data_IF_246380204620
#
_entry.id   IF_246380204620
#
_cell.length_a   1.000
_cell.length_b   1.000
_cell.length_c   1.000
_cell.angle_alpha   90.00
_cell.angle_beta   90.00
_cell.angle_gamma   90.00
#
_symmetry.space_group_name_H-M   'P 1'
#
loop_
_entity.id
_entity.type
_entity.pdbx_description
1 polymer ?
#
# COMPACT_ATOMS: atom_id res chain seq x y z
N UNK A 1 -5.42 22.81 -15.51
CA UNK A 1 -4.02 23.37 -15.61
C UNK A 1 -2.75 22.38 -15.52
N UNK A 2 -2.23 22.29 -16.84
CA UNK A 2 -0.71 21.71 -16.08
C UNK A 2 0.34 22.42 -15.59
N UNK A 3 0.82 21.67 -14.31
CA UNK A 3 2.09 21.64 -13.58
C UNK A 3 2.74 20.64 -14.10
N UNK A 4 4.21 21.00 -14.67
CA UNK A 4 4.86 19.98 -15.12
C UNK A 4 4.88 18.77 -15.63
N UNK A 5 3.99 19.14 -16.51
CA UNK A 5 3.12 17.81 -17.55
C UNK A 5 2.27 17.19 -17.25
N UNK A 6 1.85 17.11 -15.38
CA UNK A 6 0.30 16.32 -14.79
C UNK A 6 -0.43 17.41 -14.48
N UNK A 7 -1.62 16.79 -14.89
CA UNK A 7 -2.61 17.92 -14.05
C UNK A 7 -3.17 17.35 -12.75
N UNK A 8 -3.10 18.33 -11.67
CA UNK A 8 -2.98 17.98 -10.43
C UNK A 8 -4.26 17.63 -9.90
N UNK A 9 -4.65 16.35 -9.40
CA UNK A 9 -5.70 16.09 -8.59
C UNK A 9 -6.59 16.46 -8.02
N UNK A 10 -6.05 17.63 -7.17
CA UNK A 10 -6.42 18.44 -5.87
C UNK A 10 -5.35 19.74 -5.95
N UNK A 11 -5.67 20.88 -5.52
CA UNK A 11 -4.66 21.70 -4.58
C UNK A 11 -3.52 21.65 -4.01
N UNK A 12 -3.68 20.67 -3.29
CA UNK A 12 -2.88 19.80 -2.55
C UNK A 12 -1.49 19.04 -3.40
N UNK A 13 -2.24 18.62 -4.49
CA UNK A 13 -1.74 17.87 -5.83
C UNK A 13 -0.60 18.84 -6.70
N UNK A 14 -0.78 20.38 -6.03
CA UNK A 14 0.40 21.30 -6.65
C UNK A 14 1.67 20.99 -5.89
N UNK A 15 1.64 20.73 -4.74
CA UNK A 15 2.93 20.28 -4.45
C UNK A 15 3.82 18.58 -5.04
N UNK A 16 2.63 17.70 -5.14
CA UNK A 16 3.66 16.76 -5.80
C UNK A 16 2.57 15.57 -5.28
N UNK A 17 2.72 14.19 -5.73
CA UNK A 17 2.17 13.02 -5.62
C UNK A 17 2.88 11.95 -4.54
N UNK A 18 4.50 12.55 -4.11
CA UNK A 18 5.28 11.62 -3.58
C UNK A 18 4.56 11.48 -1.97
N UNK A 19 5.59 11.02 -1.37
CA UNK A 19 5.11 10.24 0.60
C UNK A 19 4.87 11.91 0.61
N UNK A 20 6.59 12.92 0.66
CA UNK A 20 6.28 14.46 1.28
C UNK A 20 5.22 15.24 1.22
N UNK A 21 4.74 15.29 -0.38
CA UNK A 21 3.38 15.88 -0.40
C UNK A 21 2.26 15.57 0.07
N UNK A 22 2.10 14.45 0.47
CA UNK A 22 0.67 13.34 1.32
C UNK A 22 0.78 14.12 2.49
N UNK A 23 2.12 13.62 2.99
CA UNK A 23 2.42 13.80 4.70
C UNK A 23 2.21 15.72 4.97
N UNK A 24 2.73 16.46 3.86
CA UNK A 24 2.51 17.85 3.67
C UNK A 24 0.66 18.44 3.82
N UNK A 25 0.17 17.42 2.80
CA UNK A 25 -1.82 17.35 2.51
C UNK A 25 -1.80 17.42 4.09
N UNK A 26 -1.93 16.28 4.89
CA UNK A 26 -2.35 15.88 6.03
C UNK A 26 -1.41 16.47 6.84
N UNK A 27 -0.65 17.25 7.38
CA UNK A 27 -0.20 18.50 9.01
C UNK A 27 -0.88 19.37 8.12
N UNK A 28 -1.30 19.82 6.77
CA UNK A 28 -1.64 21.08 6.63
C UNK A 28 -3.38 21.03 7.26
N UNK A 29 -4.09 19.84 6.86
CA UNK A 29 -5.08 19.85 7.30
C UNK A 29 -5.35 19.57 9.03
N UNK A 30 -4.28 18.62 9.49
CA UNK A 30 -4.54 18.33 11.11
C UNK A 30 -4.25 20.18 11.64
N UNK A 31 -3.71 20.98 11.34
CA UNK A 31 -3.91 22.37 11.73
C UNK A 31 -4.60 22.81 11.16
N UNK A 32 -5.44 22.95 10.69
CA UNK A 32 -6.75 23.78 9.87
C UNK A 32 -7.94 23.25 10.15
N UNK A 33 -7.90 22.32 10.28
CA UNK A 33 -9.22 21.40 10.17
C UNK A 33 -9.71 21.10 11.28
N UNK A 34 -10.07 21.25 12.54
CA UNK A 34 -10.76 21.23 13.61
C UNK A 34 -11.19 19.62 13.99
N UNK A 35 -12.17 19.32 12.85
CA UNK A 35 -12.82 18.19 13.02
C UNK A 35 -12.05 16.96 12.59
N UNK A 36 -11.35 17.26 11.83
CA UNK A 36 -10.25 16.13 11.48
C UNK A 36 -8.63 16.07 12.18
N UNK A 37 -8.42 16.96 12.58
CA UNK A 37 -6.97 17.08 13.70
C UNK A 37 -7.93 15.79 14.90
N UNK A 38 -9.16 15.93 15.46
CA UNK A 38 -9.83 15.36 16.57
C UNK A 38 -10.09 14.19 15.72
N UNK A 39 -10.39 13.77 14.50
CA UNK A 39 -10.46 12.34 14.18
C UNK A 39 -8.97 11.59 14.13
N UNK A 40 -7.70 12.14 13.93
CA UNK A 40 -7.12 11.83 13.87
C UNK A 40 -6.25 11.35 14.91
N UNK A 41 -6.30 12.50 16.02
CA UNK A 41 -5.37 12.41 17.61
C UNK A 41 -6.45 11.24 17.86
N UNK A 42 -7.79 10.76 17.79
CA UNK A 42 -8.31 9.78 18.56
C UNK A 42 -7.90 8.66 17.85
N UNK A 43 -7.44 7.84 16.16
CA UNK A 43 -6.13 7.00 15.86
C UNK A 43 -5.39 6.77 16.41
N UNK A 44 -4.31 7.66 17.29
CA UNK A 44 -3.33 7.43 18.23
C UNK A 44 -3.80 7.47 19.58
N UNK A 45 -4.96 7.63 20.04
CA UNK A 45 -5.13 7.13 21.28
C UNK A 45 -4.85 8.71 22.30
N UNK A 46 -4.52 9.95 21.35
CA UNK A 46 -4.39 10.78 22.26
C UNK A 46 -5.63 11.94 22.03
N UNK A 47 -5.93 12.70 23.58
CA UNK A 47 -6.73 13.26 23.91
C UNK A 47 -6.89 14.91 22.96
N UNK A 48 -7.82 15.01 22.40
CA UNK A 48 -7.77 16.81 21.53
C UNK A 48 -7.27 17.41 22.43
N UNK A 49 -6.23 18.68 22.21
CA UNK A 49 -6.27 19.58 22.92
C UNK A 49 -6.09 20.85 21.75
N UNK A 50 -6.52 22.09 22.39
CA UNK A 50 -6.15 23.61 21.94
C UNK A 50 -4.77 23.85 20.70
N UNK A 51 -4.02 23.52 21.94
CA UNK A 51 -2.78 23.99 21.36
C UNK A 51 -1.42 23.37 20.78
N UNK A 52 -1.82 22.06 20.26
CA UNK A 52 -1.24 20.98 19.39
C UNK A 52 -0.83 21.96 18.65
N UNK A 53 0.89 22.00 18.76
CA UNK A 53 1.86 22.32 17.46
C UNK A 53 1.91 21.10 16.26
N UNK A 54 1.52 21.57 14.87
CA UNK A 54 1.78 20.99 14.26
C UNK A 54 3.00 21.36 12.61
N UNK A 55 3.90 20.40 12.89
CA UNK A 55 4.80 20.80 12.06
C UNK A 55 5.49 19.88 10.80
N UNK A 56 5.91 20.12 10.01
CA UNK A 56 6.19 18.75 8.84
C UNK A 56 7.82 19.56 8.08
N UNK A 57 8.33 18.32 8.21
CA UNK A 57 9.82 18.41 7.69
C UNK A 57 10.22 18.98 8.72
N UNK A 58 10.38 18.85 10.30
CA UNK A 58 11.44 19.57 10.80
C UNK A 58 12.83 18.89 11.03
N UNK A 59 13.65 19.90 10.82
CA UNK A 59 15.10 19.23 10.92
C UNK A 59 15.53 19.01 12.55
N UNK A 60 16.12 18.00 12.55
CA UNK A 60 16.72 17.60 13.62
C UNK A 60 18.26 18.30 13.19
N UNK A 61 19.59 17.89 14.33
CA UNK A 61 20.50 18.35 14.67
C UNK A 61 21.45 17.25 13.39
N UNK A 62 20.69 16.21 13.55
CA UNK A 62 21.06 15.08 12.49
C UNK A 62 21.26 14.90 11.77
N UNK A 63 20.81 15.79 10.62
CA UNK A 63 20.18 16.22 9.33
C UNK A 63 19.03 15.28 8.99
N UNK A 64 18.31 14.30 9.51
CA UNK A 64 17.15 13.74 9.37
C UNK A 64 16.02 14.68 9.81
N UNK A 65 14.88 14.85 9.21
CA UNK A 65 13.31 15.27 8.72
C UNK A 65 12.30 14.57 9.19
N UNK A 66 11.35 14.44 10.29
CA UNK A 66 10.16 14.17 10.08
C UNK A 66 9.50 14.55 9.29
N UNK A 67 8.34 13.54 9.29
CA UNK A 67 7.13 14.16 7.76
C UNK A 67 6.08 14.84 8.34
N UNK A 68 5.78 14.56 9.85
CA UNK A 68 4.95 15.19 11.00
C UNK A 68 5.68 14.89 12.20
N UNK A 69 5.39 15.98 13.14
CA UNK A 69 5.44 16.01 14.15
C UNK A 69 4.46 16.71 14.93
N UNK A 70 3.47 16.49 16.06
CA UNK A 70 3.04 16.57 16.77
C UNK A 70 2.94 17.13 17.86
N UNK A 71 3.39 17.91 18.91
CA UNK A 71 3.75 18.44 19.86
C UNK A 71 2.89 19.48 20.93
N UNK A 72 2.70 19.12 21.82
CA UNK A 72 1.70 19.02 22.74
C UNK A 72 1.95 18.78 24.73
N UNK A 73 1.12 19.00 25.28
CA UNK A 73 0.82 18.42 26.92
C UNK A 73 0.28 17.23 26.96
N UNK A 74 -1.10 17.13 26.35
CA UNK A 74 -1.45 15.95 25.79
C UNK A 74 -0.58 14.45 25.27
N UNK A 75 -0.09 14.90 24.32
CA UNK A 75 0.78 14.01 23.50
C UNK A 75 1.76 14.56 22.33
N UNK A 76 3.15 13.86 22.53
CA UNK A 76 4.01 14.07 21.34
C UNK A 76 4.08 12.67 20.74
N UNK A 77 3.42 12.98 19.08
CA UNK A 77 3.59 12.49 18.26
C UNK A 77 4.67 12.35 17.08
N UNK A 78 5.46 11.64 17.02
CA UNK A 78 5.95 11.86 15.38
C UNK A 78 5.81 10.82 14.77
N UNK A 79 4.95 10.77 13.51
CA UNK A 79 4.64 10.33 12.06
C UNK A 79 5.98 10.49 10.99
N UNK A 80 6.01 9.51 10.66
CA UNK A 80 6.87 8.60 9.93
C UNK A 80 6.26 8.13 8.98
N UNK A 81 6.22 8.74 7.37
CA UNK A 81 5.36 8.02 6.32
C UNK A 81 6.31 7.06 5.72
N UNK A 82 6.22 6.18 4.33
CA UNK A 82 7.08 5.42 3.65
C UNK A 82 5.96 4.71 2.43
N UNK A 83 6.34 5.48 0.95
CA UNK A 83 5.78 4.69 -0.17
C UNK A 83 5.22 3.61 -0.03
N UNK A 84 4.19 3.05 -0.77
CA UNK A 84 3.43 2.23 -0.73
C UNK A 84 3.80 0.94 0.74
N UNK A 85 3.81 -0.22 0.34
CA UNK A 85 3.51 -1.10 1.93
C UNK A 85 4.80 -0.93 2.52
N UNK A 86 6.04 -0.30 1.98
CA UNK A 86 6.94 -0.12 3.36
C UNK A 86 6.79 0.71 4.31
N UNK A 87 7.05 -0.11 5.57
CA UNK A 87 7.42 0.51 6.71
C UNK A 87 8.44 1.32 7.27
N UNK A 88 9.30 2.00 8.04
CA UNK A 88 10.12 2.63 9.01
C UNK A 88 11.25 1.82 9.41
N UNK A 89 12.23 1.42 9.16
CA UNK A 89 13.21 0.46 9.41
C UNK A 89 13.50 0.86 11.14
N UNK A 90 13.93 0.06 12.03
CA UNK A 90 14.18 0.22 13.42
C UNK A 90 15.19 1.39 13.54
N UNK A 91 16.36 1.39 12.88
CA UNK A 91 17.24 2.38 13.30
C UNK A 91 16.75 3.88 12.80
N UNK A 92 16.18 4.36 11.78
CA UNK A 92 15.38 5.13 11.60
C UNK A 92 14.41 5.66 12.89
N UNK A 93 13.45 4.71 13.49
CA UNK A 93 12.95 5.34 14.07
C UNK A 93 13.62 5.45 15.57
N UNK A 94 14.33 4.53 16.17
CA UNK A 94 15.65 5.00 17.07
C UNK A 94 16.15 6.45 16.80
N UNK A 95 16.08 7.20 15.64
CA UNK A 95 16.35 8.71 15.89
C UNK A 95 15.51 9.40 16.54
N UNK A 96 14.49 9.19 16.53
CA UNK A 96 13.60 10.69 16.77
C UNK A 96 13.49 10.44 18.36
N UNK A 97 13.60 9.21 18.75
CA UNK A 97 13.69 8.89 20.42
C UNK A 97 13.41 9.70 21.18
N UNK A 98 14.90 10.44 21.10
CA UNK A 98 15.62 11.32 22.11
C UNK A 98 14.16 12.73 22.45
N UNK A 99 13.83 13.11 21.19
CA UNK A 99 13.08 14.27 20.47
C UNK A 99 11.71 13.96 21.45
N UNK A 100 11.07 12.59 21.79
CA UNK A 100 10.15 12.40 22.34
C UNK A 100 10.12 12.28 23.59
N UNK A 101 10.99 11.68 24.08
CA UNK A 101 11.30 11.16 25.89
C UNK A 101 11.55 12.64 26.22
N UNK A 102 12.34 13.64 25.76
CA UNK A 102 12.61 14.79 26.50
C UNK A 102 11.10 15.87 26.46
N UNK A 103 10.30 15.45 25.92
CA UNK A 103 8.95 16.57 25.68
C UNK A 103 8.00 16.83 26.61
N UNK A 104 8.38 15.79 27.70
CA UNK A 104 7.35 15.68 28.93
C UNK A 104 5.86 15.83 28.86
N UNK A 105 5.72 15.31 27.22
CA UNK A 105 4.17 14.97 27.69
C UNK A 105 3.58 14.08 27.83
N UNK A 106 2.53 14.01 28.17
CA UNK A 106 1.82 12.75 28.82
C UNK A 106 1.36 11.50 27.92
N UNK A 107 1.62 11.35 26.68
CA UNK A 107 1.45 10.35 25.96
C UNK A 107 2.55 10.60 24.77
N UNK A 108 3.29 10.03 24.37
CA UNK A 108 4.71 9.90 23.40
C UNK A 108 4.63 8.38 22.35
N UNK A 109 4.38 9.00 21.09
CA UNK A 109 4.22 7.60 20.50
C UNK A 109 5.03 8.41 18.70
N UNK A 110 5.37 7.16 18.59
CA UNK A 110 6.06 6.62 17.55
C UNK A 110 4.92 6.44 16.33
N UNK A 111 4.55 6.48 15.16
CA UNK A 111 3.63 6.44 14.27
C UNK A 111 4.29 6.14 12.92
N UNK A 112 4.03 4.86 12.13
CA UNK A 112 4.55 4.71 11.19
C UNK A 112 3.27 4.88 10.51
N UNK A 113 3.04 5.96 8.75
CA UNK A 113 2.49 6.18 7.99
C UNK A 113 2.37 5.52 6.33
N UNK A 114 2.22 4.48 6.00
CA UNK A 114 2.00 4.13 4.72
C UNK A 114 0.85 2.97 4.25
N UNK A 115 0.88 2.91 2.51
CA UNK A 115 -0.34 2.01 2.17
C UNK A 115 -0.99 0.82 3.00
N UNK A 116 0.09 0.38 3.64
CA UNK A 116 -0.14 -1.20 4.24
C UNK A 116 -1.46 -1.03 5.39
N UNK A 117 -1.85 -2.05 5.37
CA UNK A 117 -2.77 -2.61 6.12
C UNK A 117 -2.04 -2.57 7.63
N UNK A 118 -3.06 -2.32 8.63
CA UNK A 118 -2.58 -2.07 10.31
C UNK A 118 -2.00 -3.45 10.59
N UNK A 119 -2.63 -4.61 10.19
CA UNK A 119 -1.93 -6.15 10.66
C UNK A 119 -0.40 -6.73 9.86
N UNK A 120 -0.29 -6.21 8.82
CA UNK A 120 0.77 -6.52 8.34
C UNK A 120 1.78 -5.38 8.50
N UNK A 121 1.58 -4.03 9.08
CA UNK A 121 2.13 -3.27 9.79
C UNK A 121 3.19 -3.29 10.83
N UNK A 122 2.27 -3.85 11.75
CA UNK A 122 2.46 -4.03 12.94
C UNK A 122 3.32 -5.34 12.82
N UNK A 123 3.44 -6.52 11.77
CA UNK A 123 4.32 -7.92 12.29
C UNK A 123 5.69 -7.50 11.82
N UNK A 124 5.73 -6.03 11.42
CA UNK A 124 7.05 -5.47 10.77
C UNK A 124 7.63 -4.51 11.41
N UNK A 125 6.90 -4.20 12.71
CA UNK A 125 7.42 -2.31 13.34
C UNK A 125 7.82 -3.40 14.61
N UNK A 126 8.67 -2.59 14.92
CA UNK A 126 9.40 -3.09 16.68
C UNK A 126 7.89 -2.78 17.52
N UNK A 127 7.38 -3.43 18.33
CA UNK A 127 5.87 -2.80 19.47
C UNK A 127 6.53 -1.83 20.11
N UNK A 128 7.66 -1.62 20.46
CA UNK A 128 8.07 -0.13 21.17
C UNK A 128 9.71 -0.07 20.76
N UNK A 129 10.24 1.16 20.80
CA UNK A 129 11.52 1.50 20.51
C UNK A 129 12.04 2.29 21.34
N UNK A 130 12.74 1.63 22.69
CA UNK A 130 13.57 2.49 23.11
C UNK A 130 12.50 3.13 24.40
N UNK A 131 11.08 1.67 25.06
CA UNK A 131 10.16 2.66 25.96
C UNK A 131 9.06 3.46 25.08
N UNK A 132 9.16 3.80 24.16
CA UNK A 132 8.15 4.42 23.17
C UNK A 132 7.61 3.79 22.55
N UNK A 133 5.98 3.69 22.55
CA UNK A 133 5.09 3.11 21.82
C UNK A 133 5.26 3.56 20.04
N UNK A 134 5.08 2.04 19.55
CA UNK A 134 5.11 2.54 17.93
C UNK A 134 4.00 1.82 17.40
N UNK A 135 3.30 2.45 16.66
CA UNK A 135 1.93 1.96 15.96
C UNK A 135 1.78 2.10 14.28
N UNK A 136 0.63 2.35 14.40
CA UNK A 136 0.34 2.35 12.44
C UNK A 136 -0.72 2.91 11.86
N UNK A 137 -0.69 3.86 11.14
CA UNK A 137 -1.48 4.30 10.39
C UNK A 137 -1.74 3.96 8.94
N UNK A 138 -2.38 3.82 8.26
CA UNK A 138 -2.73 3.22 6.87
C UNK A 138 -3.26 4.65 6.36
N UNK A 139 -2.66 5.33 4.89
CA UNK A 139 -3.56 6.05 4.14
C UNK A 139 -5.12 6.17 4.08
N UNK A 140 -5.80 4.64 4.31
CA UNK A 140 -7.30 4.60 4.03
C UNK A 140 -7.89 4.72 5.60
N UNK A 141 -6.83 4.68 6.60
CA UNK A 141 -7.71 5.15 8.40
C UNK A 141 -7.50 6.95 8.05
N UNK A 142 -6.43 7.10 7.27
CA UNK A 142 -6.58 8.68 7.32
C UNK A 142 -7.70 9.14 6.63
N UNK A 143 -7.82 8.28 5.31
CA UNK A 143 -9.09 9.09 4.09
C UNK A 143 -10.65 8.85 5.24
N UNK A 144 -10.50 7.70 5.96
CA UNK A 144 -11.76 7.88 6.82
C UNK A 144 -12.00 8.45 7.96
N UNK A 145 -10.70 8.63 8.74
CA UNK A 145 -11.28 9.93 9.24
C UNK A 145 -11.32 11.31 8.85
N UNK A 146 -10.76 11.69 7.29
CA UNK A 146 -11.24 12.78 6.65
C UNK A 146 -12.91 12.37 6.31
N UNK A 147 -13.74 11.45 5.98
CA UNK A 147 -14.66 11.37 5.56
C UNK A 147 -15.70 11.65 6.52
N UNK A 148 -15.03 11.16 7.99
CA UNK A 148 -16.19 11.45 9.03
C UNK A 148 -15.65 12.57 9.61
N UNK A 149 -14.91 13.43 9.64
CA UNK A 149 -14.68 15.12 9.94
C UNK A 149 -15.32 15.99 9.24
N UNK A 150 -15.71 15.16 7.44
CA UNK A 150 -16.76 16.35 6.56
C UNK A 150 -17.69 16.09 7.01
N UNK A 151 -18.22 14.78 7.54
CA UNK A 151 -19.95 14.41 7.49
C UNK A 151 -19.69 15.14 9.16
N UNK A 152 -19.09 15.35 9.85
CA UNK A 152 -19.46 16.23 10.98
C UNK A 152 -19.46 17.50 11.22
N UNK A 153 -18.28 17.98 10.31
CA UNK A 153 -18.37 19.20 10.27
C UNK A 153 -19.28 20.09 9.43
N UNK A 154 -20.00 21.72 10.15
CA UNK A 154 -20.98 22.51 9.04
C UNK A 154 -19.92 23.94 8.65
N UNK A 155 -19.29 23.92 8.76
CA UNK A 155 -18.52 24.75 7.78
C UNK A 155 -17.63 24.22 6.25
N UNK A 156 -18.17 25.50 5.82
CA UNK A 156 -17.98 25.06 4.26
C UNK A 156 -16.51 24.52 3.69
N UNK A 157 -15.76 25.81 4.32
CA UNK A 157 -14.42 25.66 4.35
C UNK A 157 -13.77 24.83 4.61
N UNK A 158 -13.69 24.07 5.84
CA UNK A 158 -13.48 23.08 6.24
C UNK A 158 -14.22 21.58 5.25
N UNK A 159 -15.21 21.67 4.62
CA UNK A 159 -15.57 20.43 3.85
C UNK A 159 -15.03 21.07 2.36
N UNK A 160 -14.66 21.92 1.93
CA UNK A 160 -13.96 22.26 0.83
C UNK A 160 -11.89 21.52 0.88
N UNK A 161 -11.48 21.93 2.12
CA UNK A 161 -10.51 21.66 2.49
C UNK A 161 -10.14 19.46 2.44
N UNK A 162 -11.38 19.33 2.77
CA UNK A 162 -11.27 18.01 3.42
C UNK A 162 -11.71 17.17 2.24
N UNK A 163 -12.56 17.93 1.12
CA UNK A 163 -12.66 17.30 0.01
C UNK A 163 -11.26 17.48 -1.05
N UNK A 164 -10.41 18.47 -0.97
CA UNK A 164 -9.32 18.61 -1.32
C UNK A 164 -7.96 17.48 -1.59
N UNK A 165 -8.43 16.92 0.12
CA UNK A 165 -7.60 15.99 1.34
C UNK A 165 -8.17 14.87 0.29
N UNK A 166 -8.97 14.63 0.45
CA UNK A 166 -10.01 13.16 0.06
C UNK A 166 -9.51 12.72 -1.68
N UNK A 167 -9.59 14.01 -2.45
CA UNK A 167 -8.69 13.32 -3.85
C UNK A 167 -7.58 13.43 -4.04
N UNK A 168 -6.64 14.12 -3.02
CA UNK A 168 -5.22 13.85 -2.97
C UNK A 168 -4.59 12.60 -2.25
N UNK A 169 -5.40 11.67 -1.05
CA UNK A 169 -5.01 10.42 -0.79
C UNK A 169 -5.60 9.58 -1.26
N UNK A 170 -6.54 9.73 -2.82
CA UNK A 170 -6.71 8.60 -3.57
C UNK A 170 -5.43 7.83 -4.23
N UNK A 171 -4.14 8.32 -4.46
CA UNK A 171 -3.14 7.98 -5.03
C UNK A 171 -2.23 6.92 -3.99
N UNK A 172 -2.09 7.52 -2.48
CA UNK A 172 -1.56 7.00 -1.49
C UNK A 172 -2.16 5.43 -1.27
N UNK A 173 -3.16 5.22 -1.48
CA UNK A 173 -4.03 4.24 -1.16
C UNK A 173 -3.61 2.79 -1.82
N UNK A 174 -3.28 2.64 -2.56
CA UNK A 174 -3.21 1.78 -3.89
C UNK A 174 -1.15 1.47 -3.93
N UNK A 175 -0.76 0.47 -3.14
CA UNK A 175 -0.26 -0.97 -3.63
C UNK A 175 1.34 -1.03 -4.22
N UNK A 176 1.34 0.25 -5.37
CA UNK A 176 2.33 0.06 -6.11
C UNK A 176 3.06 1.52 -6.85
N UNK A 177 3.91 2.07 -7.17
CA UNK A 177 4.08 2.92 -8.48
C UNK A 177 2.91 2.97 -9.75
N UNK A 178 2.88 4.06 -9.46
CA UNK A 178 1.05 4.39 -10.53
C UNK A 178 1.51 4.23 -11.94
N UNK A 179 3.11 4.06 -11.66
CA UNK A 179 3.17 4.02 -13.63
C UNK A 179 3.72 2.37 -13.91
N UNK A 180 3.84 1.70 -12.63
CA UNK A 180 4.10 0.37 -13.12
C UNK A 180 3.39 -0.57 -13.95
N UNK A 181 3.42 -0.23 -15.08
CA UNK A 181 2.80 -1.18 -15.90
C UNK A 181 3.75 -2.80 -16.19
N UNK A 182 3.72 -3.24 -15.45
CA UNK A 182 4.72 -4.53 -15.08
C UNK A 182 3.75 -6.08 -14.22
N UNK A 183 3.12 -6.50 -14.51
CA UNK A 183 2.37 -8.01 -14.49
C UNK A 183 2.88 -9.01 -13.49
N UNK A 184 3.08 -9.12 -12.11
CA UNK A 184 3.69 -10.00 -11.44
C UNK A 184 2.94 -11.53 -11.85
N UNK A 185 3.39 -12.60 -12.93
CA UNK A 185 3.10 -13.52 -13.18
C UNK A 185 2.90 -14.84 -12.35
N UNK A 186 1.83 -15.55 -11.93
CA UNK A 186 1.78 -16.92 -11.15
C UNK A 186 1.57 -17.82 -12.16
N UNK A 187 1.97 -19.08 -11.65
CA UNK A 187 1.65 -20.69 -12.03
C UNK A 187 0.62 -20.57 -11.50
N UNK A 188 -0.78 -21.50 -12.14
CA UNK A 188 -2.04 -22.65 -11.11
C UNK A 188 -2.19 -23.67 -11.89
N UNK A 189 -2.23 -24.11 -10.74
CA UNK A 189 -2.69 -25.92 -10.78
C UNK A 189 -4.00 -25.97 -11.25
N UNK A 190 -4.85 -27.10 -11.60
CA UNK A 190 -5.98 -27.31 -12.35
C UNK A 190 -6.29 -28.50 -10.88
N UNK A 191 -5.38 -28.58 -9.97
CA UNK A 191 -5.66 -29.44 -8.79
C UNK A 191 -6.53 -29.00 -7.90
N UNK A 192 -7.64 -29.92 -7.27
CA UNK A 192 -8.50 -29.41 -6.17
C UNK A 192 -7.63 -29.28 -5.43
N UNK A 193 -8.49 -27.95 -4.49
CA UNK A 193 -7.58 -27.21 -3.25
C UNK A 193 -7.30 -28.22 -1.81
N UNK A 194 -8.59 -28.77 -2.01
CA UNK A 194 -9.46 -29.68 -1.22
C UNK A 194 -9.49 -31.14 -2.18
N UNK A 195 -9.08 -32.11 -1.47
CA UNK A 195 -9.14 -33.85 -2.05
C UNK A 195 -10.53 -33.92 -2.01
N UNK A 196 -11.59 -33.55 -0.84
CA UNK A 196 -12.97 -34.16 -0.85
C UNK A 196 -13.53 -32.76 -1.78
N UNK A 197 -13.27 -31.70 -2.44
CA UNK A 197 -14.35 -30.47 -2.74
C UNK A 197 -13.88 -30.87 -4.38
N UNK A 198 -14.43 -30.48 -5.34
CA UNK A 198 -14.12 -29.85 -6.84
C UNK A 198 -13.47 -28.84 -7.12
N UNK A 199 -13.23 -27.81 -6.28
CA UNK A 199 -12.77 -26.55 -6.12
C UNK A 199 -11.32 -26.53 -6.33
N UNK A 200 -11.14 -25.76 -7.51
CA UNK A 200 -9.53 -25.74 -7.82
C UNK A 200 -8.77 -24.74 -7.70
N UNK A 201 -7.30 -24.75 -7.75
CA UNK A 201 -6.97 -23.21 -7.82
C UNK A 201 -7.26 -22.00 -8.59
N UNK A 202 -7.30 -22.82 -10.40
CA UNK A 202 -7.99 -21.75 -11.20
C UNK A 202 -9.08 -21.45 -10.87
N UNK A 203 -10.34 -22.00 -9.92
CA UNK A 203 -11.36 -21.39 -9.69
C UNK A 203 -11.44 -20.26 -8.44
N UNK A 204 -10.53 -20.00 -7.99
CA UNK A 204 -10.15 -18.72 -7.07
C UNK A 204 -10.40 -17.44 -8.17
N UNK A 205 -9.24 -17.58 -8.87
CA UNK A 205 -9.75 -16.79 -10.49
C UNK A 205 -10.69 -16.30 -11.25
N UNK A 206 -10.77 -17.39 -11.75
CA UNK A 206 -11.62 -17.48 -12.72
C UNK A 206 -13.39 -17.39 -12.26
N UNK A 207 -13.77 -17.92 -10.65
CA UNK A 207 -15.19 -17.79 -10.23
C UNK A 207 -15.33 -16.77 -9.32
N UNK A 208 -14.06 -16.47 -8.47
CA UNK A 208 -13.92 -16.02 -7.35
C UNK A 208 -13.52 -14.19 -7.32
N UNK A 209 -13.47 -13.87 -8.91
CA UNK A 209 -12.22 -12.95 -8.73
C UNK A 209 -10.79 -12.21 -8.03
N UNK A 210 -10.49 -13.54 -7.69
CA UNK A 210 -9.13 -13.30 -6.60
C UNK A 210 -8.26 -13.84 -6.30
N UNK A 211 -7.59 -13.60 -5.84
CA UNK A 211 -5.84 -14.45 -5.66
C UNK A 211 -5.54 -13.84 -4.45
N UNK A 212 -4.66 -15.23 -3.72
CA UNK A 212 -3.93 -15.15 -2.60
C UNK A 212 -2.49 -15.98 -2.69
N UNK A 213 -1.37 -15.04 -1.89
CA UNK A 213 -0.72 -15.92 -1.47
C UNK A 213 0.44 -15.59 -0.15
N UNK A 214 1.48 -16.12 0.38
CA UNK A 214 2.29 -15.88 1.31
C UNK A 214 2.60 -14.59 1.21
N UNK A 215 3.29 -14.01 2.44
CA UNK A 215 3.67 -12.15 2.71
C UNK A 215 4.88 -12.42 2.34
N UNK A 216 6.14 -12.42 1.50
CA UNK A 216 7.62 -12.58 1.40
C UNK A 216 8.16 -13.74 1.74
N UNK A 217 7.57 -14.75 1.81
CA UNK A 217 7.78 -16.32 1.95
C UNK A 217 8.53 -16.30 0.74
N UNK A 218 9.78 -17.16 0.39
CA UNK A 218 10.32 -17.91 -0.62
C UNK A 218 10.16 -17.14 -1.89
N UNK A 219 10.29 -15.47 -2.05
CA UNK A 219 10.17 -14.61 -2.64
C UNK A 219 9.10 -14.32 -3.00
N UNK A 220 8.08 -14.55 -2.32
CA UNK A 220 6.34 -13.89 -2.95
C UNK A 220 6.83 -12.43 -2.44
N UNK A 221 6.00 -11.58 -3.30
CA UNK A 221 5.78 -10.25 -2.91
C UNK A 221 5.97 -9.88 -1.98
N UNK A 222 6.73 -8.48 -1.04
CA UNK A 222 6.29 -7.85 0.28
C UNK A 222 5.45 -6.91 0.24
N UNK A 223 5.31 -6.34 -1.13
CA UNK A 223 4.57 -5.56 -1.53
C UNK A 223 3.75 -5.89 -2.68
N UNK A 224 2.17 -5.82 -2.68
CA UNK A 224 1.29 -6.44 -3.45
C UNK A 224 2.03 -5.32 -4.94
N UNK A 225 1.49 -6.73 -6.14
CA UNK A 225 1.83 -6.25 -7.30
C UNK A 225 0.50 -5.21 -8.03
N UNK A 226 0.74 -4.15 -8.45
CA UNK A 226 -0.47 -3.50 -9.52
C UNK A 226 -1.44 -4.84 -10.31
N UNK A 227 -0.56 -5.33 -10.83
CA UNK A 227 -0.89 -6.25 -11.70
C UNK A 227 -0.15 -7.42 -11.61
N UNK A 228 -1.52 -8.55 -11.67
CA UNK A 228 -0.84 -9.77 -11.32
C UNK A 228 -1.47 -11.05 -12.59
N UNK A 229 -0.51 -11.30 -13.52
CA UNK A 229 -1.07 -12.30 -14.50
C UNK A 229 -0.75 -13.88 -13.95
N UNK A 230 -1.95 -14.95 -14.68
CA UNK A 230 -2.07 -16.02 -14.63
C UNK A 230 -1.72 -16.99 -15.44
N UNK A 231 -1.07 -17.82 -15.33
CA UNK A 231 -0.81 -19.00 -16.24
C UNK A 231 -1.48 -20.23 -15.97
N UNK A 232 -1.54 -20.89 -17.12
CA UNK A 232 -2.53 -22.40 -16.44
C UNK A 232 -2.86 -23.47 -17.75
N UNK A 233 -3.26 -24.29 -17.77
CA UNK A 233 -3.15 -25.17 -19.11
C UNK A 233 -2.13 -25.00 -20.54
N UNK A 234 -1.19 -24.91 -19.75
CA UNK A 234 -0.01 -24.71 -20.67
C UNK A 234 0.29 -23.67 -21.67
N UNK A 235 -0.76 -22.49 -21.12
CA UNK A 235 -0.42 -21.02 -21.60
C UNK A 235 -0.47 -20.01 -20.83
N UNK A 236 -0.20 -18.86 -21.20
CA UNK A 236 -0.91 -17.66 -20.33
C UNK A 236 -2.12 -17.44 -20.41
N UNK A 237 -2.85 -16.82 -19.76
CA UNK A 237 -4.04 -16.49 -19.63
C UNK A 237 -4.78 -15.27 -19.71
N UNK A 238 -4.40 -14.55 -18.66
CA UNK A 238 -4.69 -13.35 -18.61
C UNK A 238 -4.39 -12.91 -17.44
N UNK A 239 -4.18 -11.01 -17.54
CA UNK A 239 -3.45 -10.32 -16.03
C UNK A 239 -4.70 -9.48 -16.00
N UNK A 240 -5.10 -9.40 -14.77
CA UNK A 240 -6.28 -8.27 -13.59
C UNK A 240 -5.18 -7.30 -12.62
N UNK A 241 -5.89 -6.46 -13.21
CA UNK A 241 -5.78 -5.18 -12.05
C UNK A 241 -5.97 -5.76 -10.49
N UNK A 242 -5.37 -4.84 -9.80
CA UNK A 242 -5.38 -5.22 -8.60
C UNK A 242 -6.31 -4.38 -7.77
N UNK A 243 -7.41 -4.61 -7.90
CA UNK A 243 -8.42 -3.22 -7.35
C UNK A 243 -8.73 -3.32 -5.65
N UNK A 244 -8.09 -4.57 -5.07
CA UNK A 244 -7.99 -4.47 -3.68
C UNK A 244 -7.12 -5.22 -3.04
N UNK A 245 -6.65 -5.23 -1.93
CA UNK A 245 -5.61 -5.87 -1.05
C UNK A 245 -5.91 -6.01 0.28
N UNK A 246 -6.27 -7.52 1.04
CA UNK A 246 -6.19 -7.49 2.49
C UNK A 246 -4.83 -8.30 2.79
N UNK A 247 -4.57 -7.95 3.66
CA UNK A 247 -4.07 -9.13 4.77
C UNK A 247 -4.62 -9.98 5.45
N UNK A 248 -4.79 -11.88 5.31
CA UNK A 248 -5.68 -12.42 6.56
C UNK A 248 -4.47 -13.28 6.67
N UNK A 249 -4.38 -13.68 8.18
CA UNK A 249 -3.51 -14.96 8.62
C UNK A 249 -4.35 -16.31 8.35
N UNK A 250 -5.55 -16.42 8.05
CA UNK A 250 -6.41 -17.40 7.45
C UNK A 250 -7.15 -17.35 6.87
N UNK A 251 -6.66 -17.87 5.84
CA UNK A 251 -7.94 -17.79 4.50
C UNK A 251 -9.11 -18.20 4.68
N UNK A 252 -9.50 -19.20 5.30
CA UNK A 252 -10.60 -20.01 5.92
C UNK A 252 -11.42 -18.82 6.08
N UNK A 253 -11.29 -17.75 7.03
CA UNK A 253 -11.78 -16.81 7.62
C UNK A 253 -12.83 -16.11 6.41
N UNK A 254 -12.28 -16.21 5.28
CA UNK A 254 -13.00 -15.48 3.73
C UNK A 254 -13.56 -16.39 3.31
N UNK A 255 -13.16 -17.39 2.49
CA UNK A 255 -13.79 -18.24 2.18
C UNK A 255 -13.47 -20.01 2.91
N UNK A 256 -14.67 -20.72 2.99
CA UNK A 256 -14.04 -21.97 3.68
C UNK A 256 -13.99 -22.97 2.79
N UNK A 257 -13.33 -22.51 1.31
CA UNK A 257 -13.09 -23.72 0.51
C UNK A 257 -12.07 -23.70 0.08
N UNK A 258 -11.18 -22.50 0.45
CA UNK A 258 -9.47 -22.11 0.26
C UNK A 258 -9.18 -23.01 1.31
N UNK A 259 -7.69 -22.82 1.35
CA UNK A 259 -6.63 -23.87 2.04
C UNK A 259 -6.33 -23.11 3.56
N UNK A 260 -6.02 -24.15 4.71
CA UNK A 260 -5.69 -23.81 5.60
C UNK A 260 -4.62 -22.96 5.75
N UNK A 261 -4.38 -22.00 6.07
CA UNK A 261 -2.83 -21.40 6.39
C UNK A 261 -3.06 -20.75 7.84
N UNK A 262 -1.36 -20.83 7.92
CA UNK A 262 -1.03 -20.20 9.52
C UNK A 262 -0.34 -18.67 9.74
N UNK A 263 0.09 -18.04 8.52
CA UNK A 263 0.87 -17.02 8.37
C UNK A 263 -0.18 -16.20 7.37
N UNK A 264 0.55 -14.74 7.18
CA UNK A 264 0.03 -13.86 6.99
C UNK A 264 0.46 -14.05 4.91
N UNK A 265 -1.45 -13.87 4.53
CA UNK A 265 -1.31 -13.98 3.23
C UNK A 265 -2.01 -12.50 2.35
N UNK A 266 -1.87 -12.61 1.62
CA UNK A 266 -2.11 -11.65 0.96
C UNK A 266 -3.40 -12.02 0.25
N UNK A 267 -4.58 -11.23 0.07
CA UNK A 267 -5.84 -11.66 -0.66
C UNK A 267 -6.10 -10.05 -1.50
N UNK A 268 -6.27 -10.42 -2.99
CA UNK A 268 -6.50 -9.70 -4.10
C UNK A 268 -7.55 -9.98 -4.13
N UNK A 269 -8.52 -8.58 -4.40
CA UNK A 269 -9.78 -8.30 -5.22
C UNK A 269 -9.18 -7.78 -6.40
N UNK A 270 -9.54 -8.56 -7.96
CA UNK A 270 -8.88 -8.61 -9.20
C UNK A 270 -10.26 -8.31 -9.99
N UNK A 271 -10.00 -7.19 -10.72
CA UNK A 271 -10.30 -6.54 -11.87
C UNK A 271 -10.81 -7.27 -13.22
N UNK A 272 -11.51 -7.13 -13.82
CA UNK A 272 -11.78 -7.57 -14.90
C UNK A 272 -10.47 -7.98 -15.60
N UNK A 273 -10.54 -9.81 -16.91
CA UNK A 273 -9.46 -10.06 -17.27
C UNK A 273 -9.16 -9.38 -18.22
N UNK A 274 -7.72 -9.00 -18.52
CA UNK A 274 -7.15 -8.65 -19.13
C UNK A 274 -6.33 -9.29 -20.34
N UNK A 275 -7.10 -9.90 -21.21
CA UNK A 275 -5.96 -11.07 -22.12
C UNK A 275 -5.56 -11.06 -23.12
N UNK A 276 -4.81 -11.61 -23.77
CA UNK A 276 -3.59 -11.75 -24.79
C UNK A 276 -4.59 -11.60 -26.42
N UNK A 277 -4.03 -10.52 -27.11
CA UNK A 277 -4.49 -10.61 -27.80
C UNK A 277 -4.73 -11.73 -29.43
N UNK A 278 -3.81 -12.78 -28.92
CA UNK A 278 -3.12 -14.13 -29.55
C UNK A 278 -3.24 -15.39 -28.31
N UNK A 279 -3.19 -16.38 -28.55
CA UNK A 279 -2.95 -17.31 -27.38
C UNK A 279 -1.16 -17.33 -27.75
N UNK A 280 -0.81 -17.63 -26.41
CA UNK A 280 -0.09 -17.44 -25.77
C UNK A 280 0.49 -18.68 -24.96
N UNK A 281 1.02 -19.76 -25.68
CA UNK A 281 1.47 -21.01 -25.40
C UNK A 281 3.00 -20.68 -24.21
N UNK A 282 2.96 -21.24 -23.21
CA UNK A 282 4.17 -20.97 -22.26
C UNK A 282 5.58 -21.24 -23.00
N UNK A 283 5.84 -22.26 -24.17
CA UNK A 283 6.97 -22.29 -24.34
C UNK A 283 7.75 -23.46 -23.35
N UNK A 284 9.51 -23.47 -23.21
CA UNK A 284 10.28 -24.15 -22.37
C UNK A 284 10.61 -23.08 -21.28
N UNK A 285 9.57 -23.29 -20.21
CA UNK A 285 9.98 -22.47 -18.66
C UNK A 285 9.64 -23.94 -17.93
N UNK A 286 10.03 -23.15 -16.64
CA UNK A 286 10.17 -23.84 -15.03
C UNK A 286 8.79 -23.69 -14.92
N UNK A 287 7.95 -24.87 -14.54
CA UNK A 287 6.66 -24.55 -14.47
C UNK A 287 6.14 -24.05 -12.95
N UNK A 288 7.24 -23.54 -12.24
CA UNK A 288 7.12 -23.21 -11.13
C UNK A 288 7.90 -21.66 -10.76
N UNK A 289 7.74 -21.05 -12.04
CA UNK A 289 8.60 -19.85 -11.93
C UNK A 289 7.62 -18.69 -12.03
N UNK A 290 8.34 -17.68 -10.76
CA UNK A 290 7.35 -16.87 -11.57
C UNK A 290 8.25 -15.59 -11.86
N UNK A 291 7.40 -14.33 -12.69
CA UNK A 291 8.04 -13.27 -13.76
C UNK A 291 7.38 -12.42 -13.31
N UNK A 292 8.08 -10.76 -13.51
CA UNK A 292 7.33 -9.87 -13.73
C UNK A 292 7.86 -9.36 -14.61
N UNK A 293 6.94 -9.30 -15.50
CA UNK A 293 6.64 -8.99 -17.48
C UNK A 293 5.89 -7.66 -17.42
N UNK A 294 6.05 -6.91 -18.27
CA UNK A 294 5.34 -5.62 -18.93
C UNK A 294 4.27 -6.13 -19.68
N UNK A 295 3.01 -5.32 -19.09
CA UNK A 295 1.79 -5.64 -19.85
C UNK A 295 1.89 -5.56 -21.68
N UNK A 296 2.39 -4.63 -21.91
CA UNK A 296 2.64 -4.55 -23.27
C UNK A 296 3.25 -5.85 -24.34
N UNK A 297 4.02 -6.28 -23.28
CA UNK A 297 4.69 -7.85 -24.19
C UNK A 297 3.86 -8.49 -23.66
N UNK A 298 2.72 -8.65 -22.63
CA UNK A 298 1.96 -9.65 -22.25
C UNK A 298 0.34 -9.98 -23.52
N UNK A 299 0.22 -8.35 -24.14
CA UNK A 299 -1.19 -8.38 -24.60
C UNK A 299 -1.20 -7.47 -26.02
N UNK A 300 0.05 -6.86 -26.26
CA UNK A 300 0.36 -6.68 -27.61
C UNK A 300 0.29 -7.41 -28.79
N UNK A 301 0.81 -8.79 -28.29
CA UNK A 301 1.14 -9.63 -29.69
C UNK A 301 2.44 -9.29 -29.96
N UNK A 302 3.09 -9.01 -29.19
CA UNK A 302 4.76 -8.88 -29.68
C UNK A 302 5.32 -10.05 -29.38
N UNK A 303 5.11 -10.89 -28.77
CA UNK A 303 5.43 -12.34 -28.29
C UNK A 303 4.50 -13.34 -28.32
N UNK A 304 4.85 -14.90 -29.39
CA UNK A 304 4.50 -15.82 -29.52
C UNK A 304 4.03 -16.52 -28.35
N UNK A 305 5.14 -16.76 -27.44
CA UNK A 305 5.23 -17.48 -26.26
C UNK A 305 5.64 -16.72 -25.32
N UNK A 306 5.02 -17.17 -23.86
CA UNK A 306 5.77 -16.90 -22.57
C UNK A 306 6.91 -16.55 -22.21
N UNK A 307 7.82 -17.42 -23.19
CA UNK A 307 9.42 -18.04 -23.02
C UNK A 307 9.87 -16.60 -23.20
N UNK A 308 9.33 -16.30 -24.82
CA UNK A 308 9.93 -15.23 -25.56
C UNK A 308 9.16 -13.95 -24.87
N UNK A 309 7.79 -13.76 -24.22
CA UNK A 309 8.31 -12.72 -23.74
C UNK A 309 8.66 -12.53 -21.85
N UNK A 310 9.08 -13.27 -21.76
CA UNK A 310 10.61 -13.81 -20.68
C UNK A 310 12.15 -12.79 -21.51
N UNK A 311 12.12 -13.30 -22.53
CA UNK A 311 13.16 -12.52 -22.81
C UNK A 311 13.19 -11.60 -23.41
N UNK A 312 12.15 -11.06 -23.52
CA UNK A 312 12.18 -9.27 -24.27
C UNK A 312 12.37 -8.61 -23.32
N UNK A 313 11.18 -9.38 -21.81
CA UNK A 313 11.74 -8.36 -20.37
C UNK A 313 12.96 -8.40 -20.31
N UNK A 314 13.81 -9.42 -20.22
CA UNK A 314 15.24 -9.41 -19.43
C UNK A 314 15.83 -8.56 -20.44
N UNK A 315 16.06 -8.51 -21.87
CA UNK A 315 16.42 -7.59 -22.50
C UNK A 315 16.14 -6.16 -22.06
N UNK A 316 15.07 -5.72 -22.20
CA UNK A 316 14.28 -4.46 -21.64
C UNK A 316 14.99 -4.11 -20.33
N UNK A 317 14.98 -4.59 -19.41
CA UNK A 317 15.89 -4.71 -18.22
C UNK A 317 17.53 -4.55 -18.18
N UNK A 318 18.04 -4.95 -18.81
CA UNK A 318 19.23 -5.06 -19.43
C UNK A 318 20.02 -3.56 -19.96
N UNK A 319 19.02 -3.03 -21.07
CA UNK A 319 19.17 -1.90 -22.01
C UNK A 319 18.44 -0.83 -21.13
N UNK A 320 17.95 -0.87 -19.83
CA UNK A 320 17.36 0.43 -18.97
C UNK A 320 18.64 0.21 -18.10
N UNK A 321 19.48 -0.66 -17.68
CA UNK A 321 20.84 -0.62 -16.41
C UNK A 321 20.04 -0.99 -15.21
N UNK A 322 19.67 -1.76 -15.40
CA UNK A 322 18.12 -2.65 -14.53
C UNK A 322 18.85 -4.09 -13.89
#
# INVERSE_FOLDING_TARGET
MLIRGREPSSCFGLAGTDENAGTAAVAWCIEHVLPFRKQVLALMGCDPEPDLSVASQVFGTDKGFTDIELVGKACHVIIEAKLGWQVPGLQQLKRYAPRLRSSGARRQLLVSLSAADSSWAIRQLPGNVTGIPVTHLSWNALSDAARRAHSSTRSPTDRAWLEQLLHHLQGYGMTSNIFDARAYVVSLTRDRIRPTHPYTWTDVVEKDSTYFHPVGVRGWPVIPPRYVGFRYRAEFQSVHFVTGVKTVDRLQDLNPLWPDTDSPQFVYTLGPPMVPRARMPLGKIYNNSRHTIALDILLSGSADTFEEAIVQMRERVAAAGE
#
